data_IF_321856679108
#
_entry.id   IF_321856679108
#
_cell.length_a   1.000
_cell.length_b   1.000
_cell.length_c   1.000
_cell.angle_alpha   90.00
_cell.angle_beta   90.00
_cell.angle_gamma   90.00
#
_symmetry.space_group_name_H-M   'P 1'
#
loop_
_entity.id
_entity.type
_entity.pdbx_description
1 polymer ?
#
# COMPACT_ATOMS: atom_id res chain seq x y z
N UNK A 1 -8.03 -23.51 36.27
CA UNK A 1 -6.97 -23.12 35.00
C UNK A 1 -7.54 -22.78 33.63
N UNK A 2 -7.73 -22.18 33.17
CA UNK A 2 -8.30 -22.00 31.95
C UNK A 2 -7.95 -22.32 30.95
N UNK A 3 -8.58 -22.94 30.05
CA UNK A 3 -8.26 -24.12 28.99
C UNK A 3 -7.28 -22.52 27.95
N UNK A 4 -6.46 -22.52 27.77
CA UNK A 4 -5.60 -21.42 26.88
C UNK A 4 -5.99 -22.15 24.87
N UNK A 5 -7.05 -21.19 24.23
CA UNK A 5 -7.07 -21.89 23.29
C UNK A 5 -6.02 -21.79 22.19
N UNK A 6 -6.38 -23.05 21.20
CA UNK A 6 -5.34 -23.60 20.51
C UNK A 6 -4.73 -22.33 19.70
N UNK A 7 -5.10 -21.18 19.12
CA UNK A 7 -5.06 -20.03 18.12
C UNK A 7 -3.65 -19.61 19.03
N UNK A 8 -4.21 -18.75 20.36
CA UNK A 8 -3.12 -18.88 21.66
C UNK A 8 -1.76 -19.33 21.72
N UNK A 9 -1.91 -20.33 21.35
CA UNK A 9 -0.83 -21.82 21.73
C UNK A 9 -0.18 -21.29 20.37
N UNK A 10 -0.68 -21.36 19.33
CA UNK A 10 0.07 -21.41 17.84
C UNK A 10 0.77 -20.28 18.06
N UNK A 11 0.02 -19.16 18.06
CA UNK A 11 0.57 -17.64 18.10
C UNK A 11 1.51 -17.55 18.97
N UNK A 12 2.18 -17.99 20.37
CA UNK A 12 2.42 -18.01 21.12
C UNK A 12 3.68 -18.66 21.03
N UNK A 13 4.11 -19.89 20.55
CA UNK A 13 5.42 -20.15 20.14
C UNK A 13 5.85 -19.52 18.78
N UNK A 14 4.97 -19.44 17.61
CA UNK A 14 5.64 -18.17 16.55
C UNK A 14 5.94 -16.95 16.82
N UNK A 15 5.48 -16.08 17.90
CA UNK A 15 6.01 -15.27 18.15
C UNK A 15 7.29 -14.81 18.54
N UNK A 16 7.67 -15.98 19.65
CA UNK A 16 8.66 -16.14 20.47
C UNK A 16 10.01 -15.74 19.11
N UNK A 17 10.87 -14.65 19.91
CA UNK A 17 12.13 -14.10 19.01
C UNK A 17 13.25 -14.74 20.04
N UNK A 18 14.06 -15.36 19.22
CA UNK A 18 15.38 -15.90 19.97
C UNK A 18 16.19 -15.11 19.64
N UNK A 19 17.54 -14.78 20.54
CA UNK A 19 19.06 -14.49 20.00
C UNK A 19 19.60 -14.94 19.22
N UNK A 20 19.23 -16.41 19.21
CA UNK A 20 20.02 -17.06 17.89
C UNK A 20 19.24 -16.79 16.80
N UNK A 21 18.02 -16.40 16.18
CA UNK A 21 17.52 -16.23 14.98
C UNK A 21 17.74 -15.81 14.20
N UNK A 22 17.97 -15.93 12.94
CA UNK A 22 18.38 -14.96 11.86
C UNK A 22 17.25 -15.18 11.02
N UNK A 23 17.17 -13.72 11.07
CA UNK A 23 16.43 -13.31 9.83
C UNK A 23 17.06 -12.33 8.51
N UNK A 24 16.32 -12.80 7.82
CA UNK A 24 16.70 -11.89 6.23
C UNK A 24 16.11 -10.48 6.27
N UNK A 25 17.09 -9.66 6.70
CA UNK A 25 16.70 -7.92 6.23
C UNK A 25 15.64 -7.92 5.20
N UNK A 26 14.22 -7.42 5.66
CA UNK A 26 13.77 -7.14 4.70
C UNK A 26 14.30 -5.95 3.09
N UNK A 27 13.77 -6.49 2.11
CA UNK A 27 13.72 -5.83 0.60
C UNK A 27 14.01 -4.32 1.28
N UNK A 28 14.99 -3.66 0.80
CA UNK A 28 14.37 -1.83 0.69
C UNK A 28 14.24 -1.65 -0.59
N UNK A 29 13.12 -1.50 -0.59
CA UNK A 29 12.25 -0.59 -2.46
C UNK A 29 11.83 0.53 -2.30
N UNK A 30 12.23 1.65 -1.52
CA UNK A 30 12.05 2.92 -2.24
C UNK A 30 13.07 3.99 -0.61
N UNK A 31 13.81 4.87 -1.23
CA UNK A 31 14.32 5.84 -0.67
C UNK A 31 13.36 7.21 -1.70
N UNK A 32 14.48 7.89 -0.56
CA UNK A 32 14.46 9.45 -0.80
C UNK A 32 16.18 9.76 -0.61
N UNK A 33 16.84 10.29 -1.23
CA UNK A 33 17.77 10.43 -1.51
C UNK A 33 19.06 9.19 -0.55
N UNK A 34 19.71 9.51 0.01
CA UNK A 34 20.35 8.45 0.85
C UNK A 34 19.46 7.65 1.98
N UNK A 35 18.03 8.02 2.32
CA UNK A 35 17.23 7.68 3.03
C UNK A 35 16.12 6.53 2.80
N UNK A 36 16.26 4.95 3.35
CA UNK A 36 15.74 4.27 2.92
C UNK A 36 13.86 4.70 3.69
N UNK A 37 12.65 4.76 3.09
CA UNK A 37 11.22 4.96 3.28
C UNK A 37 10.20 3.86 3.11
N UNK A 38 10.74 3.10 2.23
CA UNK A 38 9.76 1.89 2.69
C UNK A 38 10.48 0.55 2.37
N UNK A 39 10.05 -0.53 2.82
CA UNK A 39 10.67 -2.13 2.59
C UNK A 39 9.35 -2.78 2.70
N UNK A 40 10.01 -4.26 1.76
CA UNK A 40 8.82 -5.05 1.66
C UNK A 40 8.26 -5.54 3.75
N UNK A 41 6.96 -5.48 3.34
CA UNK A 41 6.04 -6.15 4.83
C UNK A 41 6.07 -4.85 5.54
N UNK A 42 6.25 -4.30 5.08
CA UNK A 42 5.73 -2.92 5.94
C UNK A 42 4.23 -2.29 5.32
N UNK A 43 3.60 -1.22 6.30
CA UNK A 43 3.19 -0.26 5.59
C UNK A 43 3.37 1.05 6.50
N UNK A 44 3.27 2.11 5.47
CA UNK A 44 3.75 3.26 5.62
C UNK A 44 2.82 4.60 5.72
N UNK A 45 2.77 5.45 6.33
CA UNK A 45 1.51 6.72 6.25
C UNK A 45 2.26 7.76 5.90
N UNK A 46 1.66 8.53 4.86
CA UNK A 46 1.73 10.05 4.68
C UNK A 46 1.15 10.78 4.84
N UNK A 47 1.37 11.55 5.80
CA UNK A 47 0.03 12.03 6.41
C UNK A 47 0.49 14.13 5.85
N UNK A 48 -0.47 14.94 5.99
CA UNK A 48 -0.17 16.46 5.30
C UNK A 48 -2.19 16.88 5.73
N UNK A 49 -2.11 18.50 5.56
CA UNK A 49 -2.79 19.00 5.02
C UNK A 49 -3.97 18.69 3.96
N UNK A 50 -5.24 19.16 3.91
CA UNK A 50 -5.46 19.25 2.50
C UNK A 50 -5.33 20.21 2.01
N UNK A 51 -5.15 19.48 0.74
CA UNK A 51 -4.85 20.48 -0.65
C UNK A 51 -2.82 20.85 0.07
N UNK A 52 -2.42 20.14 0.45
CA UNK A 52 -0.68 20.14 0.81
C UNK A 52 -0.17 19.37 -0.08
N UNK A 53 -0.42 18.91 -1.68
CA UNK A 53 0.18 18.27 -2.77
C UNK A 53 0.86 16.36 -1.77
N UNK A 54 0.00 16.09 -1.49
CA UNK A 54 0.11 14.44 -0.77
C UNK A 54 0.05 13.56 -2.13
N UNK A 55 -1.01 13.44 -3.01
CA UNK A 55 -1.22 12.98 -3.91
C UNK A 55 -0.29 13.39 -5.10
N UNK A 56 0.46 14.71 -4.75
CA UNK A 56 1.31 14.60 -6.00
C UNK A 56 2.81 14.02 -5.56
N UNK A 57 3.27 13.70 -4.40
CA UNK A 57 4.32 13.16 -3.80
C UNK A 57 3.67 12.00 -4.04
N UNK A 58 2.64 11.16 -3.65
CA UNK A 58 2.41 9.73 -4.09
C UNK A 58 2.44 9.51 -5.03
N UNK A 59 1.95 10.30 -5.92
CA UNK A 59 2.20 9.80 -7.69
C UNK A 59 3.94 9.48 -8.08
N UNK A 60 4.59 10.74 -7.58
CA UNK A 60 6.01 10.74 -8.13
C UNK A 60 6.63 9.46 -7.24
N UNK A 61 6.57 8.86 -6.16
CA UNK A 61 7.14 7.80 -5.46
C UNK A 61 6.34 6.20 -6.71
N UNK A 62 5.01 6.39 -6.92
CA UNK A 62 4.32 5.56 -7.79
C UNK A 62 4.85 5.61 -9.33
N UNK A 63 5.20 6.75 -9.96
CA UNK A 63 6.04 6.51 -10.82
C UNK A 63 7.66 6.30 -11.23
N UNK A 64 8.31 6.76 -9.81
CA UNK A 64 9.43 5.75 -9.75
C UNK A 64 9.50 4.10 -9.65
N UNK A 65 8.25 3.77 -8.73
CA UNK A 65 8.39 2.58 -8.15
C UNK A 65 7.83 1.49 -9.54
N UNK A 66 7.40 2.32 -10.44
CA UNK A 66 6.76 1.60 -11.93
C UNK A 66 8.35 1.80 -12.66
N UNK A 67 8.70 2.65 -13.11
CA UNK A 67 10.09 2.46 -14.10
C UNK A 67 11.24 1.50 -13.37
N UNK A 68 11.00 1.89 -12.14
CA UNK A 68 12.24 1.03 -11.46
C UNK A 68 13.38 1.82 -11.49
N UNK A 69 13.47 3.24 -11.43
CA UNK A 69 14.72 4.47 -11.42
C UNK A 69 13.97 5.41 -10.77
N UNK A 70 14.98 6.47 -10.92
CA UNK A 70 14.77 7.86 -10.35
C UNK A 70 13.63 8.47 -11.00
N UNK A 71 13.00 9.10 -9.90
CA UNK A 71 12.06 9.57 -10.58
C UNK A 71 11.68 11.12 -9.70
N UNK A 72 11.79 12.54 -9.82
CA UNK A 72 11.93 13.57 -9.04
C UNK A 72 13.29 12.76 -8.10
N UNK A 73 13.10 12.75 -5.96
CA UNK A 73 13.74 12.54 -5.37
C UNK A 73 13.36 11.05 -4.74
N UNK A 74 12.22 11.06 -5.68
CA UNK A 74 12.29 9.42 -5.07
C UNK A 74 12.80 8.12 -6.31
N UNK A 75 13.91 7.28 -5.61
CA UNK A 75 14.17 6.24 -6.15
C UNK A 75 13.67 4.85 -5.72
N UNK A 76 13.09 4.04 -6.84
CA UNK A 76 12.54 2.57 -6.03
C UNK A 76 12.88 1.62 -7.05
N UNK A 77 12.87 0.18 -6.46
CA UNK A 77 13.18 -0.93 -7.15
C UNK A 77 12.61 -1.80 -6.23
N UNK A 78 11.21 -2.59 -7.20
CA UNK A 78 10.65 -3.68 -6.47
C UNK A 78 11.29 -4.63 -6.49
N UNK A 79 11.23 -6.23 -6.13
CA UNK A 79 11.60 -7.13 -6.33
C UNK A 79 11.09 -7.72 -8.00
N UNK A 80 12.16 -8.78 -7.81
CA UNK A 80 11.56 -9.67 -8.77
C UNK A 80 10.20 -10.69 -8.50
N UNK A 81 9.22 -11.06 -9.33
CA UNK A 81 8.29 -11.29 -9.34
C UNK A 81 6.91 -10.39 -8.40
N UNK A 82 7.56 -9.41 -7.56
CA UNK A 82 6.60 -8.26 -7.32
C UNK A 82 6.58 -6.93 -7.68
N UNK A 83 6.54 -6.57 -8.83
CA UNK A 83 6.96 -5.72 -9.69
C UNK A 83 5.80 -4.85 -9.95
N UNK A 84 4.90 -5.71 -9.69
CA UNK A 84 2.55 -4.66 -9.61
C UNK A 84 3.07 -4.03 -8.60
N UNK A 85 2.06 -2.96 -9.49
CA UNK A 85 1.46 -1.75 -8.11
C UNK A 85 0.37 -1.82 -8.22
N UNK A 86 -0.63 -1.45 -6.67
CA UNK A 86 -2.05 -1.42 -6.59
C UNK A 86 -2.01 0.07 -6.07
N UNK A 87 -3.28 1.09 -7.39
CA UNK A 87 -3.45 2.13 -6.66
C UNK A 87 -4.65 2.11 -6.22
N UNK A 88 -5.02 2.33 -5.05
CA UNK A 88 -6.73 2.91 -4.81
C UNK A 88 -6.99 4.09 -3.90
N UNK A 89 -7.43 5.02 -4.78
CA UNK A 89 -8.01 6.16 -4.76
C UNK A 89 -9.54 6.10 -4.10
N UNK A 90 -9.77 6.99 -2.84
CA UNK A 90 -11.14 6.32 -2.08
C UNK A 90 -12.00 7.73 -1.91
N UNK A 91 -10.82 8.81 -2.11
CA UNK A 91 -11.21 10.56 -1.79
C UNK A 91 -11.39 11.40 -3.16
N UNK A 92 -11.27 10.96 -4.51
CA UNK A 92 -11.28 11.89 -6.39
C UNK A 92 -12.37 11.55 -6.45
N UNK A 93 -12.99 11.97 -7.25
CA UNK A 93 -13.80 11.54 -8.42
C UNK A 93 -13.10 11.26 -10.06
N UNK A 94 -13.50 10.15 -10.91
CA UNK A 94 -13.08 9.76 -11.76
C UNK A 94 -12.28 10.22 -12.56
N UNK A 95 -12.55 11.41 -12.92
CA UNK A 95 -11.86 12.44 -13.84
C UNK A 95 -10.25 12.66 -12.80
N UNK A 96 -10.44 13.22 -12.00
CA UNK A 96 -9.41 13.17 -11.20
C UNK A 96 -8.22 12.21 -10.99
N UNK A 97 -9.33 11.23 -10.52
CA UNK A 97 -8.19 9.77 -10.71
C UNK A 97 -7.87 9.73 -12.21
N UNK A 98 -8.56 9.60 -13.30
CA UNK A 98 -7.97 9.73 -14.45
C UNK A 98 -6.62 10.62 -14.64
N UNK A 99 -6.90 12.03 -14.00
CA UNK A 99 -5.49 13.12 -13.95
C UNK A 99 -4.33 12.44 -13.53
N UNK A 100 -4.83 12.22 -12.43
CA UNK A 100 -3.51 11.03 -11.11
C UNK A 100 -3.01 10.14 -12.41
N UNK A 101 -3.31 9.15 -12.61
CA UNK A 101 -3.03 7.94 -13.73
C UNK A 101 -1.85 8.50 -14.61
N UNK A 102 -2.99 9.84 -15.47
CA UNK A 102 -1.89 10.45 -16.39
C UNK A 102 -0.52 10.50 -16.17
N UNK A 103 -0.68 11.88 -15.00
CA UNK A 103 0.55 11.97 -13.97
C UNK A 103 1.44 10.38 -13.93
N UNK A 104 1.14 9.81 -13.50
CA UNK A 104 1.81 9.16 -12.82
C UNK A 104 2.70 8.25 -14.26
N UNK A 105 2.05 7.95 -15.14
CA UNK A 105 2.55 7.37 -16.63
C UNK A 105 3.52 8.38 -17.27
N UNK A 106 3.02 9.52 -17.05
CA UNK A 106 3.83 10.81 -17.25
C UNK A 106 5.19 10.80 -16.68
N UNK A 107 5.31 10.78 -15.70
CA UNK A 107 6.53 10.67 -14.36
C UNK A 107 7.22 9.60 -15.34
N UNK A 108 6.39 8.59 -15.35
CA UNK A 108 7.46 7.46 -15.30
C UNK A 108 7.69 7.28 -16.98
N UNK A 109 7.44 8.22 -17.52
CA UNK A 109 8.03 8.08 -19.02
C UNK A 109 7.04 7.17 -19.92
N UNK A 110 6.14 6.44 -19.45
CA UNK A 110 4.99 5.95 -20.10
C UNK A 110 3.90 6.27 -20.79
N UNK A 111 3.12 5.94 -22.31
CA UNK A 111 2.52 6.15 -22.57
C UNK A 111 1.27 6.26 -21.91
N UNK A 112 0.40 7.70 -21.63
CA UNK A 112 -0.76 7.74 -21.51
C UNK A 112 -2.05 6.97 -21.92
N UNK A 113 -2.09 6.59 -23.22
CA UNK A 113 -3.14 6.37 -24.02
C UNK A 113 -3.42 4.53 -23.65
N UNK A 114 -2.23 3.91 -22.84
CA UNK A 114 -2.17 2.28 -22.64
C UNK A 114 -2.05 1.82 -21.74
N UNK A 115 -2.90 1.19 -20.97
CA UNK A 115 -2.97 0.67 -19.45
C UNK A 115 -1.56 -0.05 -19.71
N UNK A 116 -0.62 0.19 -18.18
CA UNK A 116 0.82 -0.18 -17.63
C UNK A 116 0.04 -1.52 -17.19
N UNK A 117 0.84 -3.10 -17.63
CA UNK A 117 0.47 -3.99 -17.27
C UNK A 117 0.80 -4.03 -15.80
N UNK A 118 2.05 -3.68 -15.18
CA UNK A 118 2.07 -3.24 -13.65
C UNK A 118 1.34 -2.26 -12.88
N UNK A 119 0.45 -1.83 -13.22
CA UNK A 119 -0.38 -1.07 -12.15
C UNK A 119 -1.75 -1.03 -12.67
N UNK A 120 -2.47 -1.84 -11.50
CA UNK A 120 -3.60 -1.68 -11.37
C UNK A 120 -4.14 -0.54 -10.73
N UNK A 121 -5.20 0.58 -10.95
CA UNK A 121 -6.15 2.05 -10.62
C UNK A 121 -7.15 1.49 -10.25
N UNK A 122 -7.88 1.69 -8.57
CA UNK A 122 -8.95 1.76 -8.75
C UNK A 122 -9.50 2.79 -7.97
N UNK A 123 -10.51 3.59 -8.34
CA UNK A 123 -11.29 4.75 -7.96
C UNK A 123 -12.42 4.33 -7.16
N UNK A 124 -12.67 4.11 -5.78
CA UNK A 124 -13.89 3.61 -5.18
C UNK A 124 -14.41 4.94 -4.27
N UNK A 125 -14.46 6.38 -4.35
CA UNK A 125 -15.17 6.98 -3.91
C UNK A 125 -15.95 6.67 -3.89
N UNK A 126 -17.42 6.32 -4.94
CA UNK A 126 -18.37 6.16 -5.05
C UNK A 126 -18.84 5.00 -4.07
N UNK A 127 -17.70 3.96 -3.16
CA UNK A 127 -18.54 3.06 -2.65
C UNK A 127 -18.63 2.94 -0.65
N UNK A 128 -18.98 2.32 0.02
CA UNK A 128 -18.95 2.39 1.08
C UNK A 128 -17.98 2.08 1.85
N UNK A 129 -17.59 2.42 2.83
CA UNK A 129 -15.82 1.82 3.37
C UNK A 129 -16.00 0.04 3.64
N UNK A 130 -17.12 -0.23 3.83
CA UNK A 130 -17.27 -2.14 3.76
C UNK A 130 -16.62 -2.54 2.48
N UNK A 131 -17.52 -1.66 1.38
CA UNK A 131 -17.36 -2.29 -0.11
C UNK A 131 -15.87 -2.15 -0.64
N UNK A 132 -15.05 -0.83 -0.29
CA UNK A 132 -13.79 -0.53 -0.52
C UNK A 132 -12.49 -1.27 0.05
N UNK A 133 -13.39 -1.77 1.13
CA UNK A 133 -12.02 -2.80 2.33
C UNK A 133 -12.18 -4.04 1.36
N UNK A 134 -13.27 -4.66 0.78
CA UNK A 134 -13.81 -6.22 0.32
C UNK A 134 -13.35 -5.44 -1.17
N UNK A 135 -13.64 -4.64 -2.17
CA UNK A 135 -12.67 -4.76 -3.36
C UNK A 135 -11.56 -4.60 -3.09
N UNK A 136 -10.61 -4.11 -1.81
CA UNK A 136 -9.12 -4.13 -1.71
C UNK A 136 -8.26 -5.33 -1.36
N UNK A 137 -9.15 -6.21 -0.42
CA UNK A 137 -8.78 -7.81 -0.12
C UNK A 137 -9.31 -8.42 -1.05
N UNK A 138 -9.70 -8.36 -1.96
CA UNK A 138 -10.28 -8.89 -3.32
C UNK A 138 -9.59 -9.08 -4.11
N UNK A 139 -8.83 -7.98 -4.71
CA UNK A 139 -7.70 -7.55 -5.19
C UNK A 139 -6.54 -8.23 -5.12
N UNK A 140 -6.17 -8.15 -3.62
CA UNK A 140 -4.94 -8.78 -3.32
C UNK A 140 -5.12 -9.98 -3.10
N UNK A 141 -6.49 -10.78 -3.23
CA UNK A 141 -6.62 -12.30 -3.54
C UNK A 141 -6.21 -12.76 -4.80
N UNK A 142 -6.57 -11.96 -5.76
CA UNK A 142 -6.65 -12.46 -6.88
C UNK A 142 -5.38 -12.31 -7.80
N UNK A 143 -4.86 -11.43 -7.69
CA UNK A 143 -3.41 -10.71 -8.58
C UNK A 143 -2.67 -11.14 -7.20
N UNK A 144 -1.30 -11.73 -7.95
CA UNK A 144 0.03 -12.44 -7.46
C UNK A 144 1.05 -10.75 -8.01
N UNK A 145 1.97 -10.87 -6.21
CA UNK A 145 3.09 -9.95 -7.48
C UNK A 145 3.31 -8.18 -7.43
N UNK A 146 2.34 -8.28 -6.20
CA UNK A 146 1.89 -6.82 -5.64
C UNK A 146 3.32 -6.48 -4.65
N UNK A 147 4.13 -5.32 -5.29
CA UNK A 147 5.38 -5.68 -4.25
C UNK A 147 4.87 -3.86 -3.51
N UNK A 148 3.74 -2.83 -4.23
CA UNK A 148 3.43 -1.79 -3.40
C UNK A 148 2.02 -1.60 -3.74
N UNK A 149 1.27 -1.14 -2.75
CA UNK A 149 0.03 -0.93 -2.42
C UNK A 149 0.30 0.79 -1.86
N UNK A 150 -0.75 1.32 -2.62
CA UNK A 150 -1.65 2.73 -2.14
C UNK A 150 -2.57 3.27 -2.03
N UNK A 151 -2.83 3.33 -0.75
CA UNK A 151 -4.44 3.48 -0.39
C UNK A 151 -4.40 4.77 0.13
N UNK A 152 -4.85 6.23 -0.78
CA UNK A 152 -4.91 7.79 -0.84
C UNK A 152 -6.35 7.31 -0.37
N UNK A 153 -6.14 8.00 0.70
CA UNK A 153 -7.34 8.27 1.56
C UNK A 153 -8.07 7.33 2.35
N UNK A 154 -6.88 6.72 3.45
CA UNK A 154 -6.77 5.69 4.60
C UNK A 154 -8.15 5.90 5.67
N UNK A 155 -8.66 7.41 5.53
CA UNK A 155 -9.66 7.97 6.52
C UNK A 155 -10.92 7.52 6.02
N UNK A 156 -11.47 7.69 4.63
CA UNK A 156 -12.38 6.93 3.90
C UNK A 156 -12.90 5.55 4.23
N UNK A 157 -11.56 4.63 4.14
CA UNK A 157 -12.42 3.09 5.11
C UNK A 157 -12.91 2.88 6.45
N UNK A 158 -13.28 3.97 6.40
CA UNK A 158 -13.87 3.87 8.34
C UNK A 158 -15.30 4.80 8.07
N UNK A 159 -16.36 4.40 8.85
CA UNK A 159 -17.53 5.21 8.42
C UNK A 159 -17.56 6.73 9.50
N UNK A 160 -17.59 6.08 10.38
CA UNK A 160 -17.03 7.25 11.44
C UNK A 160 -15.41 7.40 12.18
N UNK A 161 -15.13 8.61 11.80
CA UNK A 161 -13.57 8.45 12.13
C UNK A 161 -13.17 9.07 13.79
N UNK A 162 -14.31 9.41 14.31
CA UNK A 162 -13.71 9.12 15.65
C UNK A 162 -14.31 8.09 16.49
N UNK A 163 -14.82 6.71 15.80
CA UNK A 163 -14.90 5.50 16.63
C UNK A 163 -13.36 5.01 16.57
N UNK A 164 -12.53 4.86 17.47
CA UNK A 164 -10.90 4.39 17.99
C UNK A 164 -11.25 2.82 17.41
N UNK A 165 -12.59 1.90 17.81
CA UNK A 165 -12.98 0.65 17.33
C UNK A 165 -12.18 0.19 15.87
N UNK A 166 -13.10 1.25 14.99
CA UNK A 166 -12.80 1.38 13.83
C UNK A 166 -11.84 2.01 13.36
N UNK A 167 -11.06 2.71 13.89
CA UNK A 167 -9.63 3.39 13.75
C UNK A 167 -8.60 1.48 13.69
N UNK A 168 -8.86 1.08 14.60
CA UNK A 168 -8.13 -0.27 14.89
C UNK A 168 -8.42 -1.01 13.89
N UNK A 169 -9.55 -1.69 13.81
CA UNK A 169 -10.22 -2.84 12.57
C UNK A 169 -8.92 -2.16 11.52
N UNK A 170 -9.05 -0.70 10.77
CA UNK A 170 -8.43 -0.50 9.55
C UNK A 170 -6.82 -0.61 9.71
N UNK A 171 -6.58 -0.38 10.50
CA UNK A 171 -4.76 -0.27 10.87
C UNK A 171 -5.01 -2.05 10.77
N UNK A 172 -5.44 -2.91 11.47
CA UNK A 172 -5.09 -4.71 11.45
C UNK A 172 -5.70 -4.85 10.04
N UNK A 173 -6.21 -4.52 9.21
CA UNK A 173 -6.21 -4.98 8.02
C UNK A 173 -5.05 -4.73 7.36
N UNK A 174 -4.23 -3.38 7.31
CA UNK A 174 -3.17 -2.68 7.13
C UNK A 174 -2.08 -3.80 7.14
N UNK A 175 -1.79 -4.59 8.52
CA UNK A 175 -0.86 -4.92 8.83
C UNK A 175 -0.84 -6.48 8.45
N UNK A 176 -2.42 -6.69 8.66
CA UNK A 176 -3.06 -8.14 8.00
C UNK A 176 -2.54 -7.87 6.28
N UNK A 177 -2.62 -7.14 5.63
CA UNK A 177 -2.00 -6.97 4.05
C UNK A 177 -0.30 -7.41 4.28
N UNK A 178 -0.05 -6.14 4.77
CA UNK A 178 1.55 -6.01 4.76
C UNK A 178 1.84 -7.41 4.69
N UNK A 179 1.48 -8.17 5.79
CA UNK A 179 2.43 -9.58 6.04
C UNK A 179 1.42 -10.86 5.66
N UNK A 180 0.49 -10.98 4.87
CA UNK A 180 0.01 -11.69 4.38
C UNK A 180 0.37 -11.78 2.80
N UNK A 181 0.39 -10.97 2.20
CA UNK A 181 0.96 -10.80 0.88
C UNK A 181 2.43 -10.50 0.65
N UNK A 182 3.28 -10.08 1.34
CA UNK A 182 4.58 -10.19 1.43
C UNK A 182 5.26 -11.35 0.35
#
# INVERSE_FOLDING_TARGET
>A
MGWMNTACRTSFHASQIKATDIYETPPQIIWIDNSTIATLGNFSASTGKAKSKKTFNVSALVAASLAGKQVLNYRAHLPEGKQRILYVDTEQSRFHCRSVLERILRLAGLPTTTDPENLDFFCLREYSPSVRIEVIDYALRQQKGYGLVIIDGIRDLMLDINNAGESVEVINRMMEWSSRYD
#
